data_IF_134418024133
#
_entry.id   IF_134418024133
#
_cell.length_a   1.000
_cell.length_b   1.000
_cell.length_c   1.000
_cell.angle_alpha   90.00
_cell.angle_beta   90.00
_cell.angle_gamma   90.00
#
_symmetry.space_group_name_H-M   'P 1'
#
loop_
_entity.id
_entity.type
_entity.pdbx_description
1 polymer ?
#
# COMPACT_ATOMS: atom_id res chain seq x y z
N UNK A 1 9.89 -8.82 21.72
CA UNK A 1 9.38 -9.16 21.06
C UNK A 1 9.94 -10.42 19.25
N UNK A 2 9.45 -11.30 19.04
CA UNK A 2 9.76 -11.69 18.22
C UNK A 2 9.71 -11.43 16.98
N UNK A 3 9.72 -11.10 16.20
CA UNK A 3 9.88 -10.78 14.58
C UNK A 3 8.21 -10.95 14.22
N UNK A 4 8.12 -12.38 14.11
CA UNK A 4 6.74 -13.09 13.44
C UNK A 4 5.88 -12.03 14.69
N UNK A 5 5.85 -12.10 15.79
CA UNK A 5 4.52 -11.35 16.86
C UNK A 5 4.35 -9.80 16.63
N UNK A 6 5.47 -9.47 15.96
CA UNK A 6 5.16 -7.92 15.63
C UNK A 6 5.08 -7.70 13.80
N UNK A 7 5.30 -8.48 13.45
CA UNK A 7 4.32 -8.47 11.73
C UNK A 7 3.01 -8.84 12.01
N UNK A 8 2.02 -9.84 12.59
CA UNK A 8 1.06 -10.42 12.75
C UNK A 8 0.75 -9.08 13.70
N UNK A 9 0.82 -8.45 14.75
CA UNK A 9 0.33 -7.40 15.16
C UNK A 9 0.22 -5.93 14.47
N UNK A 10 1.17 -5.96 13.68
CA UNK A 10 0.88 -4.82 12.84
C UNK A 10 -0.12 -4.91 11.53
N UNK A 11 -0.35 -6.51 10.81
CA UNK A 11 -1.05 -6.89 10.26
C UNK A 11 -2.79 -6.80 10.10
N UNK A 12 -2.91 -7.04 11.67
CA UNK A 12 -3.98 -7.38 12.33
C UNK A 12 -4.63 -5.91 12.93
N UNK A 13 -3.79 -5.18 13.47
CA UNK A 13 -3.85 -4.10 14.07
C UNK A 13 -4.29 -2.40 13.62
N UNK A 14 -2.86 -2.52 12.75
CA UNK A 14 -3.01 -1.57 11.59
C UNK A 14 -3.04 -1.73 10.25
N UNK A 15 -3.04 -2.67 9.00
CA UNK A 15 -3.20 -2.22 7.85
C UNK A 15 -5.04 -2.96 7.92
N UNK A 16 -5.30 -4.32 8.59
CA UNK A 16 -6.76 -4.24 8.22
C UNK A 16 -7.79 -3.31 8.57
N UNK A 17 -7.44 -2.58 9.81
CA UNK A 17 -8.57 -1.56 10.56
C UNK A 17 -8.46 0.09 9.17
N UNK A 18 -7.15 -0.14 8.83
CA UNK A 18 -6.88 0.82 7.92
C UNK A 18 -7.72 1.17 6.69
N UNK A 19 -7.94 -0.49 6.23
CA UNK A 19 -8.38 -0.71 5.18
C UNK A 19 -10.11 -0.52 5.15
N UNK A 20 -10.64 -1.08 6.18
CA UNK A 20 -11.95 -0.76 6.70
C UNK A 20 -12.23 0.58 6.65
N UNK A 21 -11.30 1.16 7.82
CA UNK A 21 -11.54 3.32 7.53
C UNK A 21 -11.55 3.65 5.96
N UNK A 22 -10.50 3.44 5.32
CA UNK A 22 -10.21 3.99 3.85
C UNK A 22 -11.63 3.62 3.09
N UNK A 23 -12.66 2.09 3.29
CA UNK A 23 -13.43 2.07 2.12
C UNK A 23 -14.59 2.23 2.97
N UNK A 24 -14.97 2.74 4.32
CA UNK A 24 -16.14 3.09 4.89
C UNK A 24 -16.46 4.77 4.79
N UNK A 25 -15.31 5.28 4.68
CA UNK A 25 -15.60 6.83 4.07
C UNK A 25 -14.83 7.16 2.78
N UNK A 26 -15.00 6.58 1.55
CA UNK A 26 -14.81 6.62 0.77
C UNK A 26 -15.99 7.52 -0.01
N UNK A 27 -15.53 8.95 -0.66
CA UNK A 27 -16.35 9.70 -0.98
C UNK A 27 -16.83 9.47 -2.58
N UNK A 28 -17.78 10.00 -3.19
CA UNK A 28 -18.70 9.95 -4.21
C UNK A 28 -18.10 10.65 -5.31
N UNK A 29 -17.50 11.83 -4.30
CA UNK A 29 -17.61 13.28 -5.08
C UNK A 29 -15.96 12.72 -5.53
N UNK A 30 -15.65 13.10 -7.35
CA UNK A 30 -14.57 12.80 -7.37
C UNK A 30 -13.33 13.51 -7.35
N UNK A 31 -13.59 14.90 -6.89
CA UNK A 31 -12.53 15.69 -6.22
C UNK A 31 -11.92 15.46 -4.84
N UNK A 32 -12.93 14.99 -4.24
CA UNK A 32 -12.95 15.02 -2.62
C UNK A 32 -12.17 13.38 -2.25
N UNK A 33 -12.32 12.45 -3.91
CA UNK A 33 -11.79 11.11 -3.65
C UNK A 33 -10.19 10.99 -3.96
N UNK A 34 -9.62 11.97 -5.07
CA UNK A 34 -8.60 12.02 -5.22
C UNK A 34 -7.75 12.72 -3.98
N UNK A 35 -8.37 13.85 -3.16
CA UNK A 35 -7.45 14.17 -2.01
C UNK A 35 -7.25 13.32 -0.89
N UNK A 36 -8.65 12.78 -0.81
CA UNK A 36 -8.61 11.16 0.13
C UNK A 36 -7.78 9.85 -0.22
N UNK A 37 -7.48 9.54 -1.20
CA UNK A 37 -6.73 9.02 -1.61
C UNK A 37 -5.42 8.97 -1.28
N UNK A 38 -5.24 10.45 -1.80
CA UNK A 38 -3.51 10.75 -1.58
C UNK A 38 -3.27 11.47 -0.29
N UNK A 39 -3.80 11.30 0.76
CA UNK A 39 -4.12 11.80 2.07
C UNK A 39 -3.59 10.35 2.34
N UNK A 40 -4.29 9.31 2.31
CA UNK A 40 -3.82 7.61 2.78
C UNK A 40 -2.52 7.61 2.16
N UNK A 41 -2.28 7.70 0.80
CA UNK A 41 -1.36 7.77 0.60
C UNK A 41 0.28 7.89 1.01
N UNK A 42 -0.26 9.47 1.50
CA UNK A 42 1.42 10.17 1.99
C UNK A 42 1.05 9.88 3.80
N UNK A 43 0.07 9.31 4.46
CA UNK A 43 0.14 8.61 5.88
C UNK A 43 0.84 7.33 5.85
N UNK A 44 0.92 6.81 4.94
CA UNK A 44 1.44 5.20 4.87
C UNK A 44 2.50 5.26 4.36
N UNK A 45 2.97 6.14 3.46
CA UNK A 45 4.64 6.93 2.98
C UNK A 45 5.31 7.60 4.34
N UNK A 46 4.61 7.96 5.12
CA UNK A 46 5.03 8.51 6.45
C UNK A 46 5.58 7.76 7.22
N UNK A 47 4.28 6.62 7.57
CA UNK A 47 4.37 6.04 8.66
C UNK A 47 6.25 4.46 8.34
N UNK A 48 5.70 4.84 6.81
CA UNK A 48 6.93 3.41 6.67
C UNK A 48 8.41 4.28 6.54
N UNK A 49 8.62 5.68 6.21
CA UNK A 49 9.58 6.59 6.49
C UNK A 49 10.18 6.60 7.87
N UNK A 50 9.50 6.65 8.72
CA UNK A 50 9.45 6.46 10.44
C UNK A 50 9.65 4.85 10.42
N UNK A 51 9.52 3.64 10.18
CA UNK A 51 9.56 2.50 10.57
C UNK A 51 11.14 2.25 9.69
N UNK A 52 11.46 2.81 8.86
CA UNK A 52 12.83 2.58 8.55
C UNK A 52 13.95 3.19 8.96
N UNK A 53 13.59 4.76 9.30
CA UNK A 53 14.38 5.68 10.25
C UNK A 53 14.57 5.47 11.57
N UNK A 54 13.51 4.91 12.37
CA UNK A 54 13.72 4.73 13.60
C UNK A 54 13.70 3.31 14.59
N UNK A 55 13.04 2.49 13.38
CA UNK A 55 13.04 1.24 13.71
C UNK A 55 14.20 0.62 12.85
N UNK A 56 14.55 0.44 11.94
CA UNK A 56 15.29 0.02 10.84
C UNK A 56 15.35 -1.39 10.52
N UNK A 57 13.90 -1.86 10.61
CA UNK A 57 12.78 -2.94 10.87
C UNK A 57 12.86 -3.23 9.05
N UNK A 58 12.80 -2.54 7.99
CA UNK A 58 12.76 -2.29 6.96
C UNK A 58 13.77 -1.74 6.00
N UNK A 59 14.60 -2.40 6.14
CA UNK A 59 15.90 -2.67 5.06
C UNK A 59 15.76 -2.37 3.49
N UNK A 60 15.85 -1.30 3.01
CA UNK A 60 15.62 -1.04 1.54
C UNK A 60 16.86 -1.74 0.69
N UNK A 61 16.34 -3.51 0.69
CA UNK A 61 17.47 -4.36 0.56
C UNK A 61 17.09 -4.19 -1.44
N UNK A 62 17.63 -4.77 -2.31
CA UNK A 62 17.90 -4.83 -3.91
C UNK A 62 17.25 -3.59 -4.18
N UNK A 63 17.55 -1.94 -3.53
CA UNK A 63 17.35 -1.01 -4.70
C UNK A 63 15.93 -0.25 -4.36
N UNK A 64 14.85 -1.06 -3.34
CA UNK A 64 13.77 -0.57 -2.98
C UNK A 64 14.39 0.80 -2.72
N UNK A 65 13.02 2.03 -2.38
CA UNK A 65 13.55 3.32 -2.05
C UNK A 65 12.01 3.93 -1.71
N UNK A 66 11.83 4.49 -1.14
CA UNK A 66 10.86 5.04 -0.54
C UNK A 66 9.93 5.57 -1.54
N UNK A 67 10.43 6.26 -2.83
CA UNK A 67 9.70 6.39 -3.96
C UNK A 67 9.14 5.23 -4.81
N UNK A 68 9.78 4.01 -4.39
CA UNK A 68 8.80 2.49 -5.00
C UNK A 68 7.68 2.11 -3.96
N UNK A 69 7.54 2.25 -2.38
CA UNK A 69 6.26 2.27 -1.68
C UNK A 69 5.86 3.55 -2.21
N UNK A 70 6.33 4.29 -2.57
CA UNK A 70 4.81 5.72 -2.62
C UNK A 70 4.40 5.44 -4.34
N UNK A 71 4.71 4.74 -5.03
CA UNK A 71 4.30 4.29 -6.49
C UNK A 71 3.35 3.26 -5.90
N UNK A 72 3.76 2.37 -5.06
CA UNK A 72 3.16 0.88 -4.89
C UNK A 72 1.97 1.25 -3.83
N UNK A 73 1.69 2.22 -3.02
CA UNK A 73 0.62 3.22 -2.22
C UNK A 73 -0.41 3.90 -3.21
N UNK A 74 0.30 4.74 -4.45
CA UNK A 74 -0.76 4.86 -5.36
C UNK A 74 -1.23 4.01 -5.90
N UNK A 75 -0.86 2.71 -6.50
CA UNK A 75 -1.54 1.38 -6.79
C UNK A 75 -2.66 1.10 -6.18
N UNK A 76 -1.90 0.46 -5.02
CA UNK A 76 -2.51 -0.16 -3.85
C UNK A 76 -3.93 0.55 -3.39
N UNK A 77 -4.04 1.93 -3.00
CA UNK A 77 -5.25 2.40 -2.56
C UNK A 77 -6.52 2.51 -3.85
N UNK A 78 -6.15 2.92 -5.02
CA UNK A 78 -6.89 2.78 -6.15
C UNK A 78 -7.55 1.61 -6.36
N UNK A 79 -6.16 0.34 -6.61
CA UNK A 79 -6.72 -0.46 -6.33
C UNK A 79 -7.79 -1.84 -5.65
N UNK A 80 -7.67 -1.85 -4.39
CA UNK A 80 -8.45 -1.95 -3.24
C UNK A 80 -9.80 -0.84 -3.77
N UNK A 81 -9.81 -0.27 -3.85
CA UNK A 81 -11.53 0.22 -4.37
C UNK A 81 -11.89 -0.09 -5.46
N UNK A 82 -10.98 -0.63 -6.67
CA UNK A 82 -11.63 -1.20 -7.93
C UNK A 82 -12.03 -3.26 -7.63
N UNK A 83 -11.33 -3.07 -6.36
CA UNK A 83 -11.41 -5.03 -5.92
C UNK A 83 -12.73 -4.77 -5.13
N UNK A 84 -13.40 -3.52 -4.09
CA UNK A 84 -14.40 -3.61 -3.71
C UNK A 84 -15.54 -3.28 -4.99
N UNK A 85 -15.42 -2.70 -5.70
CA UNK A 85 -16.50 -2.46 -6.92
C UNK A 85 -16.72 -3.56 -7.87
N UNK A 86 -15.10 -3.92 -8.40
CA UNK A 86 -15.51 -5.34 -9.53
C UNK A 86 -14.16 -5.83 -9.26
N UNK A 87 -14.25 -7.29 -8.66
CA UNK A 87 -13.23 -8.24 -8.18
C UNK A 87 -12.37 -8.36 -9.41
N UNK A 88 -13.35 -8.58 -10.68
CA UNK A 88 -12.29 -8.94 -12.38
C UNK A 88 -11.76 -7.88 -12.25
N UNK A 89 -12.17 -6.73 -12.84
CA UNK A 89 -11.03 -5.82 -13.15
C UNK A 89 -10.11 -5.93 -12.36
N UNK A 90 -10.01 -5.77 -11.16
CA UNK A 90 -9.04 -5.62 -9.91
C UNK A 90 -8.04 -6.59 -10.13
N UNK A 91 -8.58 -8.07 -10.06
CA UNK A 91 -7.63 -8.88 -10.70
C UNK A 91 -6.64 -8.81 -12.20
N UNK A 92 -7.17 -8.61 -13.09
CA UNK A 92 -7.07 -8.34 -14.34
C UNK A 92 -6.06 -7.21 -14.40
N UNK A 93 -6.16 -5.73 -13.67
CA UNK A 93 -5.51 -4.45 -13.41
C UNK A 93 -4.06 -5.63 -12.83
N UNK A 94 -4.21 -6.14 -11.46
CA UNK A 94 -2.94 -6.52 -10.74
C UNK A 94 -2.22 -7.11 -11.41
N UNK A 95 -2.37 -7.78 -12.55
CA UNK A 95 -1.10 -8.52 -13.15
C UNK A 95 -0.14 -7.96 -14.18
N UNK A 96 -0.39 -6.75 -14.82
CA UNK A 96 1.10 -5.77 -15.27
C UNK A 96 1.50 -5.13 -13.98
N UNK A 97 0.40 -4.58 -12.65
CA UNK A 97 1.73 -4.00 -11.32
C UNK A 97 2.20 -4.95 -11.36
N UNK A 98 1.98 -5.94 -10.91
CA UNK A 98 2.98 -7.46 -10.59
C UNK A 98 4.07 -7.40 -11.35
N UNK A 99 3.48 -7.57 -12.63
CA UNK A 99 4.72 -7.67 -13.52
C UNK A 99 6.02 -6.82 -13.63
N UNK A 100 5.54 -5.25 -14.13
CA UNK A 100 6.61 -4.75 -13.60
C UNK A 100 6.99 -4.22 -12.13
N UNK A 101 6.76 -4.73 -11.21
CA UNK A 101 7.74 -4.78 -10.16
C UNK A 101 8.50 -6.22 -10.38
N UNK A 102 8.20 -7.23 -10.42
CA UNK A 102 8.97 -8.50 -10.99
C UNK A 102 9.91 -7.94 -12.01
N UNK A 103 9.90 -7.51 -12.80
CA UNK A 103 10.77 -7.42 -14.05
C UNK A 103 11.51 -6.28 -13.15
N UNK A 104 11.42 -5.05 -12.67
CA UNK A 104 12.02 -4.07 -12.06
C UNK A 104 13.13 -4.63 -11.16
N UNK A 105 12.68 -5.80 -10.30
CA UNK A 105 13.69 -6.09 -9.54
C UNK A 105 14.00 -7.95 -9.83
N UNK A 106 14.49 -7.89 -11.10
CA UNK A 106 14.71 -9.01 -11.53
C UNK A 106 14.82 -10.26 -11.28
N UNK A 107 13.08 -10.27 -10.72
CA UNK A 107 13.22 -12.07 -10.23
C UNK A 107 11.98 -12.83 -11.46
N UNK A 108 12.04 -12.07 -12.50
CA UNK A 108 11.99 -13.05 -14.03
C UNK A 108 12.82 -11.97 -15.06
#
# INVERSE_FOLDING_TARGET
>A
MNDETSYFTYAFLIMIPSIFIYLSKFTETKGKRILYVTWWIIGFVILEWIGVNFFNSMNHDNGWNIWWSLLFDSVMFPMLRLHFVNYKLSLLLSIPCILILLFQFNHI
#
